data_IF_266572193966
#
_entry.id   IF_266572193966
#
_cell.length_a   1.000
_cell.length_b   1.000
_cell.length_c   1.000
_cell.angle_alpha   90.00
_cell.angle_beta   90.00
_cell.angle_gamma   90.00
#
_symmetry.space_group_name_H-M   'P 1'
#
loop_
_entity.id
_entity.type
_entity.pdbx_description
1 polymer ?
#
# COMPACT_ATOMS: atom_id res chain seq x y z
N UNK A 1 9.16 5.76 -4.28
CA UNK A 1 8.94 5.35 -2.89
C UNK A 1 9.65 4.51 -2.30
N UNK A 2 10.44 4.51 -1.40
CA UNK A 2 11.69 3.08 -0.92
C UNK A 2 10.47 2.06 -0.02
N UNK A 3 11.35 0.96 -0.46
CA UNK A 3 10.72 -0.07 -0.50
C UNK A 3 10.73 -0.22 1.48
N UNK A 4 11.68 0.05 2.06
CA UNK A 4 11.49 0.59 3.71
C UNK A 4 10.19 1.39 3.94
N UNK A 5 9.65 2.24 3.15
CA UNK A 5 8.64 2.91 3.72
C UNK A 5 7.33 2.11 3.14
N UNK A 6 7.68 1.75 2.05
CA UNK A 6 6.16 0.70 1.80
C UNK A 6 6.02 -0.48 2.88
N UNK A 7 7.13 -0.72 3.22
CA UNK A 7 6.80 -1.97 4.39
C UNK A 7 6.24 -1.21 5.59
N UNK A 8 6.29 0.12 5.73
CA UNK A 8 6.16 0.56 7.38
C UNK A 8 4.57 0.89 7.15
N UNK A 9 4.44 1.19 5.44
CA UNK A 9 2.72 1.91 5.56
C UNK A 9 2.41 0.42 5.10
N UNK A 10 2.79 -0.51 4.83
CA UNK A 10 1.74 -1.86 4.32
C UNK A 10 1.79 -2.65 5.94
N UNK A 11 2.64 -2.44 7.06
CA UNK A 11 2.60 -2.61 8.07
C UNK A 11 1.61 -2.07 8.82
N UNK A 12 1.51 -0.98 9.03
CA UNK A 12 0.14 -0.06 9.24
C UNK A 12 -1.41 0.05 8.74
N UNK A 13 -1.46 -0.51 7.33
CA UNK A 13 -2.64 -0.82 6.81
C UNK A 13 -2.89 -2.49 7.55
N UNK A 14 -1.95 -3.39 7.89
CA UNK A 14 -2.28 -4.67 8.63
C UNK A 14 -2.76 -4.07 9.82
N UNK A 15 -1.89 -3.29 10.72
CA UNK A 15 -2.41 -2.76 11.63
C UNK A 15 -4.14 -2.42 12.14
N UNK A 16 -4.07 -1.73 10.71
CA UNK A 16 -5.95 -0.57 10.87
C UNK A 16 -6.71 -2.24 10.42
N UNK A 17 -6.46 -3.07 9.27
CA UNK A 17 -7.34 -4.16 9.05
C UNK A 17 -7.40 -5.20 10.22
N UNK A 18 -6.55 -5.48 10.91
CA UNK A 18 -6.54 -6.38 12.01
C UNK A 18 -7.37 -5.73 13.25
N UNK A 19 -7.26 -4.57 13.73
CA UNK A 19 -8.30 -4.02 14.83
C UNK A 19 -9.47 -3.74 14.32
N UNK A 20 -9.57 -3.39 12.88
CA UNK A 20 -11.03 -2.92 12.77
C UNK A 20 -12.07 -4.41 12.22
N UNK A 21 -10.80 -5.31 11.86
CA UNK A 21 -11.60 -7.18 11.59
C UNK A 21 -12.07 -7.19 12.98
N UNK A 22 -11.27 -7.62 14.14
CA UNK A 22 -11.34 -8.03 15.51
C UNK A 22 -12.67 -7.32 15.64
N UNK A 23 -12.50 -5.69 15.89
CA UNK A 23 -13.16 -4.95 16.74
C UNK A 23 -14.64 -4.59 16.60
N UNK A 24 -14.92 -5.10 14.72
CA UNK A 24 -15.85 -5.70 14.11
C UNK A 24 -16.71 -7.00 14.95
N UNK A 25 -16.07 -8.21 14.85
CA UNK A 25 -16.31 -9.26 15.23
C UNK A 25 -16.74 -9.17 16.45
N UNK A 26 -16.20 -8.86 17.58
CA UNK A 26 -16.64 -8.05 19.04
C UNK A 26 -17.67 -7.72 19.30
N UNK A 27 -17.90 -6.48 18.38
CA UNK A 27 -19.13 -5.99 18.57
C UNK A 27 -20.45 -6.71 18.46
N UNK A 28 -20.30 -7.13 16.75
CA UNK A 28 -21.55 -7.66 15.86
C UNK A 28 -21.56 -9.65 16.47
N UNK A 29 -20.93 -10.19 17.52
CA UNK A 29 -21.16 -11.08 17.97
C UNK A 29 -22.54 -11.74 18.34
N UNK A 30 -23.25 -12.71 18.11
CA UNK A 30 -24.11 -12.92 18.67
C UNK A 30 -24.30 -13.63 20.08
N UNK A 31 -25.02 -14.00 20.71
CA UNK A 31 -24.69 -14.72 22.32
C UNK A 31 -24.85 -15.88 21.55
N UNK A 32 -24.17 -16.63 22.06
CA UNK A 32 -24.05 -17.70 22.16
C UNK A 32 -24.44 -18.96 23.23
N UNK A 33 -25.88 -19.57 22.68
CA UNK A 33 -26.55 -20.65 24.19
C UNK A 33 -25.97 -21.50 24.67
N UNK A 34 -25.32 -21.51 25.76
CA UNK A 34 -24.25 -22.89 26.56
C UNK A 34 -24.92 -24.23 26.29
N UNK A 35 -26.41 -23.88 26.32
CA UNK A 35 -27.49 -25.13 25.95
C UNK A 35 -28.80 -24.89 25.73
N UNK A 36 -29.35 -25.67 25.18
CA UNK A 36 -30.88 -25.14 24.80
C UNK A 36 -31.80 -24.92 26.08
N UNK A 37 -30.98 -25.29 27.52
CA UNK A 37 -31.54 -24.98 28.43
C UNK A 37 -31.45 -24.25 29.19
N UNK A 38 -30.59 -23.03 28.54
CA UNK A 38 -30.25 -21.82 29.42
C UNK A 38 -31.30 -20.56 29.07
N UNK A 39 -31.07 -20.20 30.24
CA UNK A 39 -32.15 -19.15 30.31
C UNK A 39 -32.38 -18.14 29.29
N UNK A 40 -32.67 -17.25 28.46
CA UNK A 40 -32.52 -15.99 27.66
C UNK A 40 -32.61 -15.07 28.37
N UNK A 41 -31.86 -13.93 29.19
CA UNK A 41 -31.93 -12.91 29.76
C UNK A 41 -32.97 -11.90 29.08
N UNK A 42 -33.05 -12.17 27.91
CA UNK A 42 -34.01 -11.12 27.51
C UNK A 42 -35.68 -11.59 27.17
N UNK A 43 -35.47 -12.98 27.31
CA UNK A 43 -36.97 -13.40 27.52
C UNK A 43 -37.26 -14.23 28.87
N UNK A 44 -37.19 -13.96 30.23
CA UNK A 44 -37.20 -14.29 30.93
C UNK A 44 -38.39 -15.87 31.92
N UNK A 45 -39.25 -15.60 30.67
CA UNK A 45 -40.41 -16.00 30.83
C UNK A 45 -41.03 -16.33 29.53
N UNK A 46 -40.27 -18.23 29.55
CA UNK A 46 -40.90 -18.90 28.35
C UNK A 46 -42.33 -19.46 29.01
N UNK A 47 -43.33 -18.89 28.54
CA UNK A 47 -44.66 -19.77 28.77
C UNK A 47 -44.77 -21.03 28.01
N UNK A 48 -44.90 -22.17 28.67
CA UNK A 48 -45.19 -23.47 28.28
C UNK A 48 -45.76 -23.77 27.11
N UNK A 49 -45.60 -23.80 25.71
CA UNK A 49 -46.42 -23.85 24.48
C UNK A 49 -47.46 -24.88 24.90
N UNK A 50 -48.37 -24.84 25.06
CA UNK A 50 -49.67 -25.82 24.89
C UNK A 50 -50.22 -26.00 23.82
N UNK A 51 -50.59 -26.63 22.76
CA UNK A 51 -51.00 -27.61 21.32
C UNK A 51 -52.31 -26.47 21.51
N UNK A 52 -52.48 -26.14 20.38
CA UNK A 52 -54.23 -25.73 19.70
C UNK A 52 -54.97 -24.96 19.81
N UNK A 53 -55.40 -24.17 18.78
CA UNK A 53 -56.92 -23.69 18.65
C UNK A 53 -56.87 -22.06 18.98
N UNK A 54 -57.04 -21.42 18.07
CA UNK A 54 -57.63 -20.27 17.41
C UNK A 54 -58.95 -19.43 18.41
N UNK A 55 -59.63 -18.55 17.64
CA UNK A 55 -59.02 -17.01 18.28
C UNK A 55 -59.58 -16.25 18.79
N UNK A 56 -59.30 -15.35 19.38
CA UNK A 56 -60.08 -14.33 20.31
C UNK A 56 -59.59 -12.76 20.64
N UNK A 57 -60.30 -11.68 20.92
CA UNK A 57 -59.92 -10.34 21.08
C UNK A 57 -59.90 -9.95 22.23
N UNK A 58 -59.22 -8.96 22.81
CA UNK A 58 -59.30 -8.17 23.92
C UNK A 58 -58.16 -7.54 24.51
N UNK A 59 -57.49 -5.93 24.24
CA UNK A 59 -58.28 -5.19 24.77
C UNK A 59 -57.30 -4.26 25.18
N UNK A 60 -57.05 -3.06 25.20
CA UNK A 60 -56.33 -1.62 25.31
C UNK A 60 -55.47 -1.81 26.52
N UNK A 61 -54.66 -0.82 26.96
CA UNK A 61 -53.97 0.47 26.14
C UNK A 61 -52.83 0.40 26.87
N UNK A 62 -51.05 0.54 25.85
CA UNK A 62 -50.31 1.01 26.52
C UNK A 62 -49.28 0.96 25.16
N UNK A 63 -48.63 2.18 25.34
CA UNK A 63 -47.96 2.73 24.08
C UNK A 63 -46.88 1.95 23.89
N UNK A 64 -46.19 0.95 23.20
CA UNK A 64 -44.94 0.28 23.40
C UNK A 64 -44.20 1.55 23.04
N UNK A 65 -42.50 1.78 23.59
CA UNK A 65 -41.24 2.47 23.14
C UNK A 65 -41.37 2.35 21.91
N UNK A 66 -41.02 3.20 20.83
CA UNK A 66 -40.86 2.91 19.35
C UNK A 66 -39.64 1.49 19.26
N UNK A 67 -40.51 0.80 19.05
CA UNK A 67 -39.21 -0.61 18.14
C UNK A 67 -38.28 0.58 16.99
N UNK A 68 -36.83 0.85 17.72
CA UNK A 68 -36.40 0.85 16.58
C UNK A 68 -36.13 -0.44 16.13
N UNK A 69 -36.26 -0.33 14.48
CA UNK A 69 -35.77 -1.09 13.92
C UNK A 69 -34.52 -1.43 13.35
N UNK A 70 -34.44 -2.57 13.95
CA UNK A 70 -33.04 -2.76 14.29
C UNK A 70 -32.47 -3.09 12.59
N UNK A 71 -31.72 -2.34 12.37
CA UNK A 71 -31.23 -2.89 10.91
C UNK A 71 -30.97 -3.64 10.92
N UNK A 72 -31.49 -4.33 9.20
CA UNK A 72 -31.16 -6.13 8.61
C UNK A 72 -29.95 -5.76 9.83
N UNK A 73 -29.59 -7.16 9.89
CA UNK A 73 -28.38 -8.00 11.03
C UNK A 73 -27.50 -8.01 9.37
N UNK A 74 -26.32 -7.70 9.91
CA UNK A 74 -25.32 -6.99 8.82
C UNK A 74 -25.29 -9.09 8.72
N UNK A 75 -24.84 -9.52 7.56
CA UNK A 75 -24.66 -10.80 7.38
C UNK A 75 -22.95 -11.17 7.59
N UNK A 76 -23.54 -11.54 9.36
CA UNK A 76 -22.57 -11.90 9.84
C UNK A 76 -21.70 -12.92 9.53
N UNK A 77 -21.52 -13.62 8.50
CA UNK A 77 -20.78 -14.38 7.77
C UNK A 77 -20.02 -14.10 7.06
N UNK A 78 -20.46 -13.28 5.92
CA UNK A 78 -19.90 -12.51 4.62
C UNK A 78 -18.73 -11.69 5.29
N UNK A 79 -18.99 -10.64 6.20
CA UNK A 79 -18.11 -9.65 6.55
C UNK A 79 -16.96 -9.84 7.00
N UNK A 80 -16.90 -10.61 7.90
CA UNK A 80 -15.98 -11.25 8.75
C UNK A 80 -14.75 -12.00 7.35
N UNK A 81 -15.41 -12.88 6.98
CA UNK A 81 -14.89 -13.56 5.64
C UNK A 81 -13.81 -12.27 4.88
N UNK A 82 -14.53 -11.80 4.04
CA UNK A 82 -14.15 -10.51 3.22
C UNK A 82 -12.72 -9.63 4.20
N UNK A 83 -13.34 -9.80 5.11
CA UNK A 83 -11.83 -8.70 5.96
C UNK A 83 -11.17 -9.30 6.08
N UNK A 84 -11.26 -10.99 6.66
CA UNK A 84 -9.95 -11.81 6.95
C UNK A 84 -9.27 -11.78 5.52
N UNK A 85 -9.82 -11.95 4.32
CA UNK A 85 -9.02 -12.63 2.99
C UNK A 85 -8.40 -11.05 2.93
N UNK A 86 -9.03 -9.64 3.29
CA UNK A 86 -7.71 -8.85 2.92
C UNK A 86 -6.85 -8.67 3.72
N UNK A 87 -6.74 -8.96 5.12
CA UNK A 87 -5.94 -9.83 5.82
C UNK A 87 -4.72 -10.62 5.62
N UNK A 88 -5.33 -11.20 4.97
CA UNK A 88 -4.40 -12.48 4.31
C UNK A 88 -3.43 -12.14 3.19
N UNK A 89 -4.39 -10.99 2.15
CA UNK A 89 -3.68 -10.28 0.87
C UNK A 89 -2.41 -9.51 1.59
N UNK A 90 -2.96 -8.54 2.58
CA UNK A 90 -1.77 -7.77 2.81
C UNK A 90 -0.87 -7.99 3.70
N UNK A 91 -1.06 -9.35 4.19
CA UNK A 91 0.23 -10.10 4.58
C UNK A 91 0.81 -10.65 3.37
N UNK A 92 0.17 -11.38 2.66
CA UNK A 92 1.02 -11.48 1.15
C UNK A 92 1.91 -10.12 0.66
N UNK A 93 1.16 -9.44 0.22
CA UNK A 93 2.21 -8.24 -0.14
C UNK A 93 3.51 -7.70 0.74
N UNK A 94 3.19 -7.99 2.20
CA UNK A 94 4.47 -7.67 3.13
C UNK A 94 5.31 -8.49 2.99
N UNK A 95 4.92 -9.92 2.49
CA UNK A 95 6.22 -10.43 2.34
C UNK A 95 6.71 -10.90 0.96
N UNK A 96 5.91 -10.18 0.15
CA UNK A 96 6.50 -10.23 -1.43
C UNK A 96 7.38 -8.88 -1.51
N UNK A 97 7.20 -7.69 -0.21
CA UNK A 97 8.22 -6.33 0.21
C UNK A 97 9.25 -6.96 0.46
N UNK A 98 9.27 -7.69 1.39
CA UNK A 98 10.18 -8.09 2.28
C UNK A 98 11.43 -9.27 1.69
N UNK A 99 10.79 -9.47 0.70
CA UNK A 99 11.79 -10.60 -0.32
C UNK A 99 11.98 -9.70 -1.26
N UNK A 100 11.34 -8.47 -1.69
CA UNK A 100 12.13 -7.63 -2.34
C UNK A 100 13.28 -6.44 -1.64
N UNK A 101 13.70 -7.10 -0.34
CA UNK A 101 14.72 -6.26 0.22
C UNK A 101 15.96 -6.39 -0.41
N UNK A 102 17.25 -5.74 -1.15
CA UNK A 102 17.88 -6.12 -1.21
C UNK A 102 18.91 -6.27 -0.01
N UNK A 103 19.28 -7.81 0.59
CA UNK A 103 19.87 -8.87 0.91
C UNK A 103 21.56 -8.24 0.85
N UNK A 104 22.03 -8.15 1.73
CA UNK A 104 23.72 -8.05 1.23
C UNK A 104 24.70 -7.54 2.79
N UNK A 105 25.42 -8.27 3.55
CA UNK A 105 26.04 -7.60 4.57
C UNK A 105 26.71 -6.30 4.06
N UNK A 106 26.75 -5.64 5.46
CA UNK A 106 27.52 -4.07 5.67
C UNK A 106 28.51 -4.20 4.78
N UNK A 107 29.13 -5.00 5.11
CA UNK A 107 31.29 -5.39 4.51
C UNK A 107 30.88 -5.51 3.00
N UNK A 108 30.24 -6.07 2.16
CA UNK A 108 29.84 -6.12 0.99
C UNK A 108 28.93 -5.00 0.49
N UNK A 109 28.30 -4.21 1.20
CA UNK A 109 27.41 -2.93 0.16
C UNK A 109 28.35 -2.11 0.54
N UNK A 110 29.37 -1.55 1.65
CA UNK A 110 30.13 -0.87 1.56
C UNK A 110 31.51 -1.16 0.25
N UNK A 111 32.29 -2.38 0.24
CA UNK A 111 32.51 -2.47 -0.63
C UNK A 111 32.03 -2.56 -2.44
N UNK A 112 31.17 -2.79 -2.25
CA UNK A 112 30.58 -2.23 -3.58
C UNK A 112 30.52 -0.86 -4.00
N UNK A 113 30.39 -0.42 -2.93
CA UNK A 113 29.92 1.89 -3.47
C UNK A 113 31.46 2.05 -2.94
N UNK A 114 32.42 1.71 -2.95
CA UNK A 114 33.82 2.05 -2.83
C UNK A 114 34.27 1.69 -4.41
N UNK A 115 33.57 0.66 -4.73
CA UNK A 115 34.42 0.01 -6.09
C UNK A 115 33.18 0.92 -7.16
N UNK A 116 32.03 1.00 -7.07
CA UNK A 116 31.34 2.13 -7.85
C UNK A 116 31.86 4.03 -7.91
N UNK A 117 32.42 3.86 -6.68
CA UNK A 117 32.82 5.34 -6.58
C UNK A 117 34.17 5.30 -7.32
N UNK A 118 35.08 4.53 -7.07
CA UNK A 118 36.27 4.26 -7.94
C UNK A 118 35.99 4.32 -9.69
N UNK A 119 35.09 3.71 -9.80
CA UNK A 119 34.34 3.76 -11.10
C UNK A 119 34.31 4.89 -11.47
N UNK A 120 33.41 5.53 -10.83
CA UNK A 120 32.91 7.12 -11.02
C UNK A 120 33.82 8.17 -11.35
N UNK A 121 34.82 8.03 -10.89
CA UNK A 121 36.43 8.99 -10.58
C UNK A 121 36.66 8.70 -12.13
N UNK A 122 37.22 7.45 -12.34
CA UNK A 122 37.68 6.69 -13.34
C UNK A 122 36.62 7.35 -14.34
N UNK A 123 35.92 7.21 -14.74
CA UNK A 123 34.89 7.91 -15.74
C UNK A 123 34.62 9.27 -15.20
N UNK A 124 34.54 9.48 -15.36
CA UNK A 124 34.84 11.37 -14.87
C UNK A 124 36.02 11.73 -15.38
N UNK A 125 36.96 11.69 -14.89
CA UNK A 125 38.64 11.41 -15.95
C UNK A 125 38.54 11.01 -17.45
N UNK A 126 37.69 9.94 -18.03
CA UNK A 126 38.05 9.65 -19.28
C UNK A 126 36.66 11.05 -19.98
N UNK A 127 35.81 11.19 -19.12
CA UNK A 127 34.67 12.11 -19.84
C UNK A 127 35.20 13.46 -20.06
N UNK A 128 36.53 13.91 -18.58
CA UNK A 128 37.24 15.10 -18.74
C UNK A 128 38.30 14.94 -19.68
N UNK A 129 38.88 14.14 -20.01
CA UNK A 129 40.16 14.34 -21.84
C UNK A 129 39.34 14.19 -22.68
N UNK A 130 38.26 13.54 -22.65
CA UNK A 130 37.28 13.52 -23.99
C UNK A 130 36.84 14.90 -24.46
N UNK A 131 36.68 15.80 -23.55
CA UNK A 131 35.71 17.29 -23.10
C UNK A 131 37.10 18.20 -23.88
N UNK A 132 38.15 17.79 -23.08
CA UNK A 132 39.74 19.08 -23.26
C UNK A 132 40.01 18.60 -25.12
N UNK A 133 39.76 17.24 -25.44
CA UNK A 133 40.28 16.62 -27.03
C UNK A 133 39.35 17.48 -28.06
N UNK A 134 37.79 17.23 -27.77
CA UNK A 134 36.89 18.14 -28.47
C UNK A 134 37.00 19.80 -28.13
N UNK A 135 37.40 20.45 -27.59
CA UNK A 135 37.44 21.73 -27.57
C UNK A 135 38.61 22.05 -28.21
N UNK A 136 40.22 21.09 -28.05
CA UNK A 136 41.34 21.68 -29.12
C UNK A 136 40.76 21.08 -30.19
N UNK A 137 40.22 20.37 -31.22
CA UNK A 137 39.66 20.41 -32.26
C UNK A 137 38.65 20.96 -32.50
N UNK A 138 37.97 21.80 -31.83
CA UNK A 138 36.80 22.70 -32.24
C UNK A 138 37.43 23.66 -32.66
N UNK A 139 39.24 24.50 -31.57
CA UNK A 139 39.28 25.74 -31.65
C UNK A 139 40.16 25.17 -33.09
N UNK A 140 40.97 24.33 -33.39
CA UNK A 140 41.56 24.04 -34.68
C UNK A 140 40.32 23.71 -35.66
N UNK A 141 39.49 23.98 -35.80
CA UNK A 141 38.32 24.11 -37.16
C UNK A 141 38.03 25.48 -36.89
N UNK A 142 37.93 26.29 -35.95
CA UNK A 142 37.59 27.68 -35.72
C UNK A 142 38.68 28.15 -36.37
N UNK A 143 40.00 28.19 -36.06
CA UNK A 143 40.98 28.95 -36.61
C UNK A 143 41.33 28.61 -38.49
N UNK A 144 41.02 27.37 -38.70
CA UNK A 144 40.77 27.14 -40.25
C UNK A 144 39.82 27.60 -40.84
N UNK A 145 38.95 27.93 -40.36
CA UNK A 145 37.73 28.54 -40.91
C UNK A 145 37.73 30.08 -40.84
N UNK A 146 38.40 30.53 -40.17
CA UNK A 146 38.73 32.10 -40.54
C UNK A 146 39.37 31.90 -41.40
N UNK A 147 40.87 31.43 -41.57
CA UNK A 147 41.47 31.75 -42.20
C UNK A 147 41.13 30.97 -43.87
N UNK A 148 40.38 30.13 -43.91
CA UNK A 148 40.05 29.77 -45.20
C UNK A 148 38.71 31.18 -46.25
N UNK A 149 38.30 32.10 -44.71
CA UNK A 149 37.08 32.81 -45.10
C UNK A 149 38.30 34.24 -45.18
N UNK A 150 39.08 34.49 -44.71
CA UNK A 150 39.89 35.70 -45.28
C UNK A 150 40.51 35.27 -46.33
N UNK A 151 41.07 34.09 -46.63
CA UNK A 151 41.83 34.37 -48.15
C UNK A 151 40.90 33.95 -49.14
N UNK A 152 39.10 33.77 -48.90
CA UNK A 152 38.37 34.01 -49.67
C UNK A 152 37.87 35.52 -49.95
N UNK A 153 38.15 36.58 -48.89
CA UNK A 153 37.72 37.52 -49.07
C UNK A 153 38.50 38.44 -50.02
N UNK A 154 40.11 37.70 -49.56
CA UNK A 154 41.50 38.72 -50.36
C UNK A 154 41.62 38.19 -51.57
N UNK A 155 41.49 37.44 -52.23
CA UNK A 155 41.14 36.42 -53.18
C UNK A 155 39.48 37.87 -54.10
N UNK A 156 38.37 37.80 -53.73
CA UNK A 156 37.24 38.90 -53.90
C UNK A 156 37.94 40.47 -54.24
N UNK A 157 39.00 40.45 -53.57
CA UNK A 157 39.63 42.02 -53.31
C UNK A 157 40.53 42.05 -54.31
N UNK A 158 41.21 41.37 -55.04
CA UNK A 158 41.77 41.50 -56.07
C UNK A 158 41.83 41.61 -57.53
N UNK A 159 40.23 41.28 -57.96
CA UNK A 159 39.49 41.26 -58.88
C UNK A 159 38.39 42.80 -59.03
#
# INVERSE_FOLDING_TARGET
MDIITQLQDQLDEMAVLAVNTFGTLQRDAPPDRLSNSYPDPLNPNPKPEDVSTKPQVQGQPGAPPPAQAQPPAPDLSEQPKAMSHALVLAAKKFDALVAALPLSSEEDQVKRIQELQAENEVVGLELQKQLEAAERELKQVEVLFNEATDNCINFKRLD
#
